data_IF_313412963616
#
_entry.id   IF_313412963616
#
_cell.length_a   1.000
_cell.length_b   1.000
_cell.length_c   1.000
_cell.angle_alpha   90.00
_cell.angle_beta   90.00
_cell.angle_gamma   90.00
#
_symmetry.space_group_name_H-M   'P 1'
#
loop_
_entity.id
_entity.type
_entity.pdbx_description
1 polymer ?
#
# COMPACT_ATOMS: atom_id res chain seq x y z
N UNK A 1 6.93 -14.45 70.46
CA UNK A 1 7.49 -13.69 69.52
C UNK A 1 7.90 -14.44 68.26
N UNK A 2 7.36 -14.61 66.78
CA UNK A 2 8.23 -15.24 65.90
C UNK A 2 7.53 -14.50 64.80
N UNK A 3 8.67 -13.28 64.56
CA UNK A 3 8.00 -12.67 62.93
C UNK A 3 8.13 -13.66 61.81
N UNK A 4 7.52 -13.27 61.17
CA UNK A 4 7.40 -13.96 59.75
C UNK A 4 7.11 -12.43 58.84
N UNK A 5 7.70 -12.91 57.81
CA UNK A 5 7.91 -11.28 56.52
C UNK A 5 6.94 -11.21 55.60
N UNK A 6 6.78 -10.19 55.26
CA UNK A 6 5.82 -9.78 54.24
C UNK A 6 6.95 -10.49 53.11
N UNK A 7 6.41 -10.72 51.82
CA UNK A 7 7.09 -11.25 50.96
C UNK A 7 6.44 -9.95 49.58
N UNK A 8 7.34 -9.18 49.18
CA UNK A 8 6.87 -8.28 48.39
C UNK A 8 7.22 -9.10 46.89
N UNK A 9 6.35 -9.07 46.10
CA UNK A 9 5.30 -9.85 45.22
C UNK A 9 5.86 -8.89 43.99
N UNK A 10 7.82 -8.93 43.59
CA UNK A 10 8.22 -7.75 42.64
C UNK A 10 7.46 -8.00 41.34
N UNK A 11 6.50 -7.27 40.97
CA UNK A 11 6.09 -7.41 39.41
C UNK A 11 6.62 -7.22 38.17
N UNK A 12 7.45 -7.74 38.31
CA UNK A 12 8.91 -8.30 37.10
C UNK A 12 7.60 -8.19 35.57
N UNK A 13 7.19 -6.73 35.48
CA UNK A 13 6.99 -6.20 33.98
C UNK A 13 8.68 -6.77 32.97
N UNK A 14 8.54 -7.85 32.70
CA UNK A 14 9.82 -7.34 31.55
C UNK A 14 8.89 -7.12 30.22
N UNK A 15 9.34 -5.89 30.24
CA UNK A 15 9.11 -5.24 29.05
C UNK A 15 10.08 -6.57 27.46
N UNK A 16 8.81 -6.62 26.90
CA UNK A 16 9.40 -7.44 25.96
C UNK A 16 10.42 -6.95 25.12
N UNK A 17 11.32 -7.15 24.44
CA UNK A 17 12.26 -6.68 23.48
C UNK A 17 11.66 -6.63 22.65
N UNK A 18 11.82 -5.32 22.05
CA UNK A 18 11.26 -4.73 20.79
C UNK A 18 12.29 -5.89 19.73
N UNK A 19 12.16 -6.75 19.30
CA UNK A 19 13.14 -7.46 18.30
C UNK A 19 13.85 -6.69 17.47
N UNK A 20 15.16 -6.44 18.31
CA UNK A 20 16.47 -5.26 18.24
C UNK A 20 16.37 -5.83 16.36
N UNK A 21 16.10 -4.55 15.50
CA UNK A 21 16.53 -5.31 13.89
C UNK A 21 17.85 -5.40 13.60
N UNK A 22 18.27 -6.50 13.66
CA UNK A 22 20.03 -6.88 13.51
C UNK A 22 20.14 -5.21 12.10
N UNK A 23 21.16 -4.39 12.78
CA UNK A 23 22.00 -3.37 11.94
C UNK A 23 22.91 -4.11 11.26
N UNK A 24 22.92 -3.26 9.71
CA UNK A 24 24.38 -3.83 9.11
C UNK A 24 24.73 -2.35 8.26
N UNK A 25 26.30 -2.20 9.06
CA UNK A 25 27.28 -1.19 8.67
C UNK A 25 27.72 -1.02 7.02
N UNK A 26 27.79 -0.11 6.39
CA UNK A 26 28.74 -0.42 5.15
C UNK A 26 30.14 -0.57 5.55
N UNK A 27 30.82 -0.68 6.42
CA UNK A 27 32.05 -1.36 6.88
C UNK A 27 32.05 -2.41 7.24
N UNK A 28 30.66 -3.24 7.98
CA UNK A 28 30.92 -4.86 7.81
C UNK A 28 30.78 -5.27 6.83
N UNK A 29 30.03 -4.78 5.62
CA UNK A 29 29.57 -5.05 4.67
C UNK A 29 30.92 -5.35 3.53
N UNK A 30 31.48 -4.33 3.50
CA UNK A 30 32.86 -4.26 3.34
C UNK A 30 34.23 -5.11 3.43
N UNK A 31 34.32 -5.11 4.53
CA UNK A 31 35.37 -6.16 5.42
C UNK A 31 34.77 -7.39 5.78
N UNK A 32 33.91 -7.83 5.57
CA UNK A 32 33.54 -9.37 5.50
C UNK A 32 33.16 -10.02 4.01
N UNK A 33 33.58 -11.35 4.23
CA UNK A 33 33.61 -12.11 3.45
C UNK A 33 32.09 -12.18 2.65
N UNK A 34 31.70 -12.50 1.25
CA UNK A 34 30.80 -12.00 0.51
C UNK A 34 29.48 -13.18 0.68
N UNK A 35 29.71 -14.42 1.53
CA UNK A 35 29.13 -15.37 1.82
C UNK A 35 28.00 -14.92 3.54
N UNK A 36 28.94 -14.15 4.02
CA UNK A 36 28.34 -14.00 5.36
C UNK A 36 27.78 -12.53 5.45
N UNK A 37 27.88 -11.53 3.90
CA UNK A 37 27.07 -10.60 4.38
C UNK A 37 26.35 -10.62 3.29
N UNK A 38 25.85 -11.83 2.50
CA UNK A 38 24.53 -12.00 1.66
C UNK A 38 23.93 -12.89 2.66
N UNK A 39 24.22 -13.47 3.54
CA UNK A 39 23.08 -14.47 4.73
C UNK A 39 22.96 -13.21 5.41
N UNK A 40 23.54 -12.20 5.57
CA UNK A 40 22.93 -10.95 6.51
C UNK A 40 22.03 -10.30 5.84
N UNK A 41 22.29 -9.83 4.68
CA UNK A 41 21.57 -9.06 4.14
C UNK A 41 19.77 -9.98 3.90
N UNK A 42 19.75 -10.94 3.53
CA UNK A 42 18.72 -11.93 2.42
C UNK A 42 18.17 -12.03 4.34
N UNK A 43 18.67 -12.23 5.69
CA UNK A 43 18.43 -12.56 7.08
C UNK A 43 17.47 -10.52 7.35
N UNK A 44 17.73 -9.39 6.78
CA UNK A 44 17.17 -8.80 7.13
C UNK A 44 16.17 -8.28 6.33
N UNK A 45 16.15 -8.78 5.20
CA UNK A 45 15.16 -8.91 3.78
C UNK A 45 13.66 -9.28 4.19
N UNK A 46 14.02 -10.61 4.68
CA UNK A 46 12.67 -11.66 5.04
C UNK A 46 12.52 -11.31 6.46
N UNK A 47 12.95 -10.38 7.21
CA UNK A 47 12.65 -10.23 8.44
C UNK A 47 11.67 -8.45 8.68
N UNK A 48 12.14 -8.12 7.33
CA UNK A 48 10.80 -6.98 6.80
C UNK A 48 9.57 -7.02 7.04
N UNK A 49 9.48 -8.37 6.24
CA UNK A 49 8.25 -8.91 6.34
C UNK A 49 7.47 -9.34 7.51
N UNK A 50 5.65 -9.19 7.00
CA UNK A 50 4.81 -9.41 8.17
C UNK A 50 4.77 -11.22 8.49
N UNK A 51 5.07 -11.88 9.77
CA UNK A 51 5.00 -13.49 9.22
C UNK A 51 3.54 -13.59 9.43
N UNK A 52 3.38 -14.54 8.23
CA UNK A 52 2.27 -14.94 8.06
C UNK A 52 1.65 -16.61 8.69
N UNK A 53 1.06 -16.80 9.78
CA UNK A 53 0.69 -18.48 9.75
C UNK A 53 -0.57 -19.28 8.27
N UNK A 54 0.05 -19.85 7.21
CA UNK A 54 0.20 -20.15 6.18
C UNK A 54 -0.95 -21.63 6.45
N UNK A 55 -0.89 -21.98 7.96
CA UNK A 55 -1.41 -23.17 8.22
C UNK A 55 -3.29 -22.70 7.68
N UNK A 56 -3.92 -23.82 7.39
CA UNK A 56 -5.41 -23.76 7.16
C UNK A 56 -5.91 -25.09 7.74
N UNK A 57 -7.36 -25.20 8.21
CA UNK A 57 -7.87 -26.30 8.45
C UNK A 57 -8.07 -27.11 7.43
N UNK A 58 -8.46 -26.39 5.78
CA UNK A 58 -9.47 -27.32 5.06
C UNK A 58 -7.79 -28.24 4.07
N UNK A 59 -8.07 -29.26 3.77
CA UNK A 59 -6.63 -30.01 2.96
C UNK A 59 -6.21 -28.78 1.58
N UNK A 60 -5.51 -28.40 1.39
CA UNK A 60 -5.15 -27.70 0.33
C UNK A 60 -5.29 -28.56 -0.97
N UNK A 61 -6.04 -28.62 -2.24
CA UNK A 61 -6.09 -29.53 -2.80
C UNK A 61 -5.51 -28.79 -4.48
N UNK A 62 -5.48 -27.32 -4.35
CA UNK A 62 -4.22 -27.00 -5.31
C UNK A 62 -3.06 -26.32 -5.43
N UNK A 63 -2.41 -26.44 -6.49
CA UNK A 63 -0.44 -26.23 -5.73
C UNK A 63 -0.54 -24.90 -5.63
N UNK A 64 0.71 -24.54 -5.02
CA UNK A 64 1.11 -23.15 -4.29
C UNK A 64 1.32 -22.46 -5.75
N UNK A 65 0.68 -21.40 -6.67
CA UNK A 65 0.74 -20.50 -7.34
C UNK A 65 1.68 -19.45 -7.49
N UNK A 66 1.64 -18.78 -5.87
CA UNK A 66 1.97 -17.69 -5.21
C UNK A 66 1.96 -17.91 -3.92
N UNK A 67 2.89 -16.65 -3.39
CA UNK A 67 3.22 -16.07 -2.31
C UNK A 67 3.43 -14.58 -2.34
N UNK A 68 2.18 -14.03 -1.59
CA UNK A 68 1.97 -12.58 -1.39
C UNK A 68 2.52 -12.37 0.21
N UNK A 69 3.76 -11.49 0.12
CA UNK A 69 4.55 -10.87 1.34
C UNK A 69 4.07 -9.73 1.74
N UNK A 70 3.90 -8.44 2.97
CA UNK A 70 3.90 -7.44 3.05
C UNK A 70 4.38 -7.32 4.07
N UNK A 71 5.05 -5.76 3.67
CA UNK A 71 5.51 -4.89 5.12
C UNK A 71 5.16 -4.62 6.36
N UNK A 72 5.09 -4.45 7.38
CA UNK A 72 3.94 -3.25 7.62
C UNK A 72 4.82 -2.17 7.66
N UNK A 73 3.50 -0.88 7.76
CA UNK A 73 3.25 0.30 7.27
C UNK A 73 4.78 1.16 7.65
N UNK A 74 5.37 1.36 7.32
CA UNK A 74 6.16 2.58 7.99
C UNK A 74 5.95 3.99 6.97
N UNK A 75 6.70 4.74 7.72
CA UNK A 75 6.43 6.47 6.93
C UNK A 75 7.43 6.52 5.84
N UNK A 76 6.95 7.49 5.13
CA UNK A 76 7.44 7.84 4.23
C UNK A 76 8.30 9.32 4.16
N UNK A 77 9.15 9.71 2.96
CA UNK A 77 9.36 10.78 2.91
C UNK A 77 8.25 12.50 3.56
N UNK A 78 7.07 12.14 2.91
CA UNK A 78 5.98 12.87 3.17
C UNK A 78 5.20 12.58 3.97
N UNK A 79 5.59 13.72 4.95
CA UNK A 79 4.85 13.65 6.32
C UNK A 79 3.39 13.11 6.40
N UNK A 80 2.75 12.37 7.19
CA UNK A 80 1.22 11.79 7.88
C UNK A 80 1.17 10.71 5.97
N UNK A 81 1.93 10.85 5.29
CA UNK A 81 1.87 9.38 4.41
C UNK A 81 2.87 8.09 4.99
N UNK A 82 1.92 7.19 4.70
CA UNK A 82 2.34 5.70 5.40
C UNK A 82 2.21 4.93 3.95
N UNK A 83 3.73 4.20 3.88
CA UNK A 83 3.84 3.10 2.51
C UNK A 83 3.82 1.27 3.81
N UNK A 84 3.14 0.86 2.66
CA UNK A 84 3.51 -0.76 3.00
C UNK A 84 3.72 -1.40 1.30
N UNK A 85 4.73 -2.65 1.42
CA UNK A 85 5.03 -2.56 0.26
C UNK A 85 4.70 -4.27 -0.02
N UNK A 86 3.89 -4.55 -0.83
CA UNK A 86 3.31 -5.88 -1.76
C UNK A 86 4.13 -6.40 -2.44
N UNK A 87 4.80 -7.95 -2.16
CA UNK A 87 5.33 -8.15 -2.86
C UNK A 87 4.85 -9.43 -3.38
N UNK A 88 5.01 -10.41 -4.30
CA UNK A 88 3.86 -11.46 -5.02
C UNK A 88 5.53 -12.04 -5.41
N UNK A 89 5.53 -13.40 -4.86
CA UNK A 89 6.36 -14.44 -5.66
C UNK A 89 5.59 -15.44 -6.36
N UNK A 90 5.91 -14.97 -7.76
CA UNK A 90 5.41 -16.37 -8.61
C UNK A 90 5.84 -18.16 -8.39
N UNK A 91 5.22 -18.89 -8.50
CA UNK A 91 5.63 -20.10 -8.51
C UNK A 91 4.98 -21.03 -10.00
N UNK A 92 6.17 -22.08 -10.22
CA UNK A 92 5.74 -22.76 -11.60
C UNK A 92 6.38 -24.40 -11.23
N UNK A 93 5.48 -25.01 -11.30
CA UNK A 93 5.76 -26.66 -10.83
C UNK A 93 7.08 -26.51 -11.70
N UNK A 94 7.98 -27.30 -10.75
CA UNK A 94 9.82 -28.04 -11.10
C UNK A 94 9.77 -28.96 -12.28
N UNK A 95 8.97 -29.73 -12.48
CA UNK A 95 8.51 -30.47 -13.53
C UNK A 95 6.87 -30.19 -14.37
N UNK A 96 7.32 -30.20 -15.65
CA UNK A 96 5.81 -29.57 -16.52
C UNK A 96 5.56 -31.43 -16.62
N UNK A 97 4.98 -32.18 -16.00
CA UNK A 97 4.05 -33.12 -16.06
C UNK A 97 3.10 -33.08 -16.93
N UNK A 98 2.13 -34.33 -17.62
CA UNK A 98 1.05 -34.60 -18.17
C UNK A 98 -0.26 -34.37 -17.16
N UNK A 99 0.00 -34.24 -15.98
CA UNK A 99 -1.16 -34.51 -14.84
C UNK A 99 -1.59 -33.12 -14.34
N UNK A 100 -2.59 -33.37 -13.87
CA UNK A 100 -3.12 -31.86 -13.33
C UNK A 100 -2.41 -31.44 -11.86
N UNK A 101 -1.56 -30.52 -12.14
CA UNK A 101 -1.01 -30.19 -10.57
C UNK A 101 -2.35 -29.90 -9.10
N UNK A 102 -1.32 -30.84 -8.25
CA UNK A 102 -1.84 -30.65 -6.99
C UNK A 102 -0.98 -30.24 -6.48
N UNK A 103 -1.89 -30.07 -4.76
CA UNK A 103 -1.26 -29.74 -3.38
C UNK A 103 0.10 -29.99 -2.93
N UNK A 104 0.66 -31.03 -3.59
CA UNK A 104 1.81 -31.77 -3.24
C UNK A 104 2.68 -31.73 -4.60
N UNK A 105 2.32 -30.84 -6.09
CA UNK A 105 3.02 -30.68 -6.87
C UNK A 105 4.11 -29.51 -6.06
N UNK A 106 5.47 -30.27 -6.27
CA UNK A 106 7.01 -29.21 -6.26
C UNK A 106 6.63 -28.29 -6.69
N UNK A 107 6.93 -27.04 -5.85
CA UNK A 107 7.46 -25.49 -7.15
C UNK A 107 8.00 -24.81 -6.87
N UNK A 108 8.71 -23.69 -7.79
CA UNK A 108 9.83 -23.31 -7.66
C UNK A 108 9.57 -21.60 -8.01
N UNK A 109 9.95 -20.53 -7.41
CA UNK A 109 10.02 -19.41 -7.94
C UNK A 109 10.35 -19.00 -9.38
N UNK A 110 9.88 -18.10 -10.14
CA UNK A 110 10.05 -17.53 -11.50
C UNK A 110 9.85 -16.27 -11.55
N UNK A 111 9.19 -15.88 -11.00
CA UNK A 111 9.01 -14.33 -11.03
C UNK A 111 9.17 -13.33 -9.68
N UNK A 112 8.59 -12.18 -9.81
CA UNK A 112 8.47 -11.34 -8.32
C UNK A 112 7.26 -10.02 -9.54
N UNK A 113 6.40 -10.02 -8.10
CA UNK A 113 5.46 -8.98 -8.99
C UNK A 113 5.62 -7.81 -7.29
N UNK A 114 5.85 -6.30 -7.69
CA UNK A 114 5.87 -5.72 -6.43
C UNK A 114 4.93 -4.91 -6.42
N UNK A 115 4.19 -4.21 -5.70
CA UNK A 115 3.37 -3.12 -5.39
C UNK A 115 3.41 -2.43 -4.48
N UNK A 116 3.30 -0.99 -4.17
CA UNK A 116 3.52 0.03 -3.05
C UNK A 116 1.61 0.82 -2.67
N UNK A 117 1.39 -0.21 -1.21
CA UNK A 117 0.39 0.41 -1.00
C UNK A 117 0.26 1.55 -0.42
N UNK A 118 -0.49 2.78 -0.42
CA UNK A 118 0.02 4.47 0.69
C UNK A 118 -1.16 3.98 1.56
N UNK A 119 -0.97 4.89 2.52
CA UNK A 119 -2.47 5.70 3.91
C UNK A 119 -1.78 6.95 4.05
N UNK A 120 -3.17 7.93 3.95
CA UNK A 120 -3.04 8.97 4.06
C UNK A 120 -3.67 8.95 5.78
N UNK A 121 -2.65 9.81 6.55
CA UNK A 121 -3.27 9.77 8.03
C UNK A 121 -3.59 11.12 8.03
N UNK A 122 -2.73 11.58 7.59
CA UNK A 122 -2.60 13.65 8.12
C UNK A 122 -1.93 14.23 6.55
N UNK A 123 -2.04 14.27 5.17
CA UNK A 123 -0.90 15.67 4.96
C UNK A 123 -1.70 16.37 5.22
N UNK A 124 -0.68 17.05 5.46
CA UNK A 124 -0.21 18.96 5.72
C UNK A 124 0.11 19.18 4.47
N UNK A 125 0.26 20.46 3.24
CA UNK A 125 0.64 20.36 2.58
C UNK A 125 2.22 21.06 2.18
N UNK A 126 2.70 21.42 3.75
CA UNK A 126 3.88 22.71 3.54
C UNK A 126 5.09 21.08 4.21
N UNK A 127 4.77 19.80 4.43
CA UNK A 127 5.58 19.21 5.16
C UNK A 127 6.50 18.46 4.08
N UNK A 128 7.31 18.45 2.56
CA UNK A 128 8.00 17.94 2.14
C UNK A 128 9.26 18.28 2.73
N UNK A 129 10.19 17.35 3.00
CA UNK A 129 11.48 17.31 3.49
C UNK A 129 11.75 17.81 5.06
N UNK A 130 10.58 17.36 5.84
CA UNK A 130 10.85 17.04 7.25
C UNK A 130 11.90 16.05 7.60
N UNK A 131 12.97 16.21 9.04
CA UNK A 131 13.76 15.19 8.51
C UNK A 131 13.28 14.38 9.25
N UNK A 132 13.99 12.82 8.92
CA UNK A 132 13.97 11.49 8.99
C UNK A 132 13.44 11.12 10.28
N UNK A 133 12.31 11.01 10.75
CA UNK A 133 12.09 10.76 11.97
C UNK A 133 12.13 8.89 11.73
N UNK A 134 11.92 8.24 13.39
CA UNK A 134 11.92 6.93 13.51
C UNK A 134 10.96 6.08 12.24
N UNK A 135 11.65 5.39 11.25
CA UNK A 135 10.85 5.12 10.28
C UNK A 135 10.44 3.65 10.70
N UNK A 136 10.37 3.07 11.90
CA UNK A 136 10.19 1.98 12.11
C UNK A 136 9.18 1.82 13.81
N UNK A 137 8.92 3.10 13.91
CA UNK A 137 8.28 3.30 14.95
C UNK A 137 7.44 4.14 14.89
N UNK A 138 6.07 4.36 15.41
CA UNK A 138 5.13 5.53 15.18
C UNK A 138 3.86 5.27 14.93
N UNK A 139 3.23 6.67 14.08
CA UNK A 139 1.43 6.18 13.91
C UNK A 139 1.49 5.09 12.35
N UNK A 140 2.30 4.95 11.70
CA UNK A 140 2.06 4.36 10.50
C UNK A 140 2.25 2.30 10.95
N UNK A 141 3.23 2.16 11.94
CA UNK A 141 3.25 1.05 12.56
C UNK A 141 2.23 0.29 13.19
N UNK A 142 1.28 1.32 13.18
CA UNK A 142 -0.25 0.86 14.55
C UNK A 142 -1.54 0.82 13.09
N UNK A 143 -1.24 0.69 11.87
CA UNK A 143 -2.12 0.52 10.60
C UNK A 143 -2.33 -0.85 10.70
N UNK A 144 -3.51 -1.08 10.44
CA UNK A 144 -3.89 -2.88 9.98
C UNK A 144 -3.46 -3.21 9.02
N UNK A 145 -2.68 -4.27 8.85
CA UNK A 145 -2.80 -4.64 7.14
C UNK A 145 -3.42 -5.04 6.13
N UNK A 146 -4.55 -5.01 6.38
CA UNK A 146 -6.03 -4.99 5.88
C UNK A 146 -6.41 -3.91 5.92
N UNK A 147 -6.00 -2.69 6.17
CA UNK A 147 -6.95 -1.41 6.39
C UNK A 147 -7.85 -0.82 4.96
N UNK A 148 -8.91 -1.06 5.04
CA UNK A 148 -9.54 -0.57 3.58
C UNK A 148 -9.29 0.59 3.23
N UNK A 149 -8.49 1.54 3.56
CA UNK A 149 -8.23 3.11 3.20
C UNK A 149 -6.48 2.92 2.05
N UNK A 150 -5.78 1.86 2.46
CA UNK A 150 -5.07 1.52 1.47
C UNK A 150 -5.20 1.89 0.63
N UNK A 151 -4.61 2.80 -0.35
CA UNK A 151 -4.32 2.93 -1.79
C UNK A 151 -3.47 2.76 -2.89
N UNK A 152 -3.10 2.31 -4.42
CA UNK A 152 -1.93 1.93 -5.05
C UNK A 152 -1.60 3.34 -5.76
N UNK A 153 -0.39 3.47 -5.50
CA UNK A 153 0.51 4.32 -6.69
C UNK A 153 1.64 4.01 -6.77
N UNK A 154 2.01 4.98 -8.37
CA UNK A 154 3.77 4.15 -8.71
C UNK A 154 4.82 4.63 -7.50
N UNK A 155 4.20 5.93 -6.69
CA UNK A 155 5.49 6.53 -5.60
C UNK A 155 4.91 7.51 -4.27
N UNK A 156 5.68 8.06 -3.97
CA UNK A 156 5.42 8.65 -2.87
C UNK A 156 4.55 10.18 -3.38
N UNK A 157 5.17 10.92 -4.60
CA UNK A 157 5.14 11.72 -5.11
C UNK A 157 3.67 11.98 -6.15
N UNK A 158 3.35 10.68 -6.15
CA UNK A 158 2.02 10.22 -7.25
C UNK A 158 0.74 10.27 -6.29
N UNK A 159 1.16 9.39 -4.92
CA UNK A 159 0.01 9.37 -3.90
C UNK A 159 -0.11 10.46 -2.98
N UNK A 160 0.95 11.25 -3.23
CA UNK A 160 0.67 12.32 -2.51
C UNK A 160 0.02 14.10 -3.48
N UNK A 161 0.80 13.87 -3.86
CA UNK A 161 0.34 15.23 -5.39
C UNK A 161 -1.25 14.85 -5.91
N UNK A 162 -1.53 13.34 -6.18
CA UNK A 162 -2.99 13.33 -6.52
C UNK A 162 -3.48 13.69 -5.28
N UNK A 163 -3.74 13.25 -4.67
CA UNK A 163 -4.61 13.32 -3.34
C UNK A 163 -4.65 14.83 -3.21
N UNK A 164 -3.65 15.72 -2.75
CA UNK A 164 -3.68 16.84 -2.72
C UNK A 164 -5.04 18.00 -4.15
N UNK A 165 -4.41 16.89 -5.36
CA UNK A 165 -5.33 17.38 -6.17
C UNK A 165 -6.91 17.52 -6.31
N UNK A 166 -7.19 16.01 -5.56
CA UNK A 166 -8.39 15.56 -5.43
C UNK A 166 -9.04 16.52 -4.53
N UNK A 167 -8.16 16.53 -3.46
CA UNK A 167 -9.06 17.56 -2.40
C UNK A 167 -9.24 18.79 -2.87
N UNK A 168 -8.12 19.51 -3.82
CA UNK A 168 -8.40 21.23 -4.10
C UNK A 168 -9.54 20.86 -5.49
N UNK A 169 -9.26 19.77 -6.03
CA UNK A 169 -10.41 19.83 -7.51
C UNK A 169 -12.16 19.42 -6.25
N UNK A 170 -11.84 18.92 -5.35
CA UNK A 170 -13.58 18.76 -4.55
C UNK A 170 -13.86 20.13 -3.53
N UNK A 171 -12.73 20.71 -3.33
CA UNK A 171 -12.93 22.26 -2.62
C UNK A 171 -13.12 22.82 -3.91
N UNK A 172 -12.86 22.98 -4.97
CA UNK A 172 -12.85 23.80 -6.17
C UNK A 172 -14.56 23.68 -7.01
N UNK A 173 -14.88 22.48 -7.31
CA UNK A 173 -16.27 21.67 -7.36
C UNK A 173 -17.31 22.56 -6.74
N UNK A 174 -17.19 22.52 -4.87
CA UNK A 174 -18.42 22.90 -3.76
C UNK A 174 -18.54 24.55 -3.81
N UNK A 175 -16.92 25.47 -4.18
CA UNK A 175 -17.32 26.75 -4.49
C UNK A 175 -17.53 26.83 -5.35
N UNK A 176 -17.45 26.14 -6.48
CA UNK A 176 -18.56 27.09 -8.11
C UNK A 176 -17.03 26.52 -8.97
N UNK A 177 -16.08 26.97 -8.46
CA UNK A 177 -14.87 27.59 -9.38
C UNK A 177 -14.41 26.34 -10.53
N UNK A 178 -15.01 24.73 -10.19
CA UNK A 178 -14.46 23.68 -10.89
C UNK A 178 -16.16 23.52 -11.48
N UNK A 179 -16.75 23.01 -12.47
CA UNK A 179 -17.95 22.27 -12.79
C UNK A 179 -17.37 21.01 -13.61
N UNK A 180 -17.19 19.50 -12.96
CA UNK A 180 -16.96 18.40 -13.55
C UNK A 180 -17.56 17.99 -14.40
N UNK A 181 -17.16 17.04 -15.73
CA UNK A 181 -18.26 16.80 -16.37
C UNK A 181 -18.20 15.11 -15.83
N UNK A 182 -19.13 14.77 -16.67
CA UNK A 182 -19.59 13.44 -15.79
C UNK A 182 -20.60 12.72 -16.81
N UNK A 183 -19.73 11.92 -17.83
CA UNK A 183 -20.07 11.27 -19.36
C UNK A 183 -20.90 10.01 -18.78
N UNK A 184 -21.24 9.31 -17.79
CA UNK A 184 -22.11 8.47 -17.55
C UNK A 184 -22.84 8.52 -16.33
N UNK A 185 -24.47 8.36 -16.61
CA UNK A 185 -25.86 8.43 -16.01
C UNK A 185 -25.35 8.24 -14.81
N UNK A 186 -24.34 8.52 -13.35
CA UNK A 186 -24.39 8.23 -12.33
C UNK A 186 -25.60 8.47 -11.61
N UNK A 187 -26.04 7.67 -10.78
CA UNK A 187 -27.13 7.87 -9.66
C UNK A 187 -28.29 8.76 -10.11
N UNK A 188 -29.33 8.01 -10.40
CA UNK A 188 -30.74 9.03 -10.87
C UNK A 188 -30.82 10.15 -10.40
N UNK A 189 -30.65 11.34 -10.20
CA UNK A 189 -30.54 12.68 -8.59
C UNK A 189 -29.22 13.59 -8.57
N UNK A 190 -28.16 12.38 -8.60
CA UNK A 190 -26.87 13.22 -8.11
C UNK A 190 -26.19 14.05 -8.72
N UNK A 191 -26.13 14.81 -8.50
CA UNK A 191 -25.31 15.94 -9.39
C UNK A 191 -23.78 15.77 -9.39
N UNK A 192 -23.01 16.07 -10.33
CA UNK A 192 -21.63 15.57 -10.61
C UNK A 192 -20.59 16.10 -9.60
N UNK A 193 -21.38 17.27 -9.25
CA UNK A 193 -20.26 18.21 -8.28
C UNK A 193 -20.51 17.22 -6.75
N UNK A 194 -21.59 16.89 -6.64
CA UNK A 194 -21.63 15.92 -5.18
C UNK A 194 -21.40 14.74 -5.54
N UNK A 195 -21.03 13.94 -6.96
CA UNK A 195 -20.27 12.72 -6.70
C UNK A 195 -18.46 12.86 -6.61
N UNK A 196 -18.21 14.14 -7.10
CA UNK A 196 -16.37 14.28 -6.61
C UNK A 196 -16.40 14.31 -5.46
N UNK A 197 -17.19 15.12 -4.67
CA UNK A 197 -17.16 15.52 -3.57
C UNK A 197 -17.18 14.49 -2.53
N UNK A 198 -17.74 13.67 -2.99
CA UNK A 198 -18.29 11.88 -2.16
C UNK A 198 -17.29 11.08 -2.21
N UNK A 199 -16.43 11.11 -3.59
CA UNK A 199 -15.92 10.24 -3.99
C UNK A 199 -14.04 11.05 -3.56
N UNK A 200 -14.01 12.22 -3.23
CA UNK A 200 -12.98 12.48 -2.56
C UNK A 200 -12.92 12.08 -1.25
N UNK A 201 -14.23 11.86 0.11
CA UNK A 201 -14.32 11.78 1.31
C UNK A 201 -14.06 10.26 1.40
N UNK A 202 -14.71 9.32 0.41
CA UNK A 202 -14.02 8.00 0.62
C UNK A 202 -13.10 7.27 -0.16
N UNK A 203 -12.61 6.18 0.43
CA UNK A 203 -11.58 5.49 0.12
C UNK A 203 -11.40 4.86 -1.10
N UNK A 204 -10.10 4.88 -2.22
CA UNK A 204 -10.34 4.86 -3.67
C UNK A 204 -8.90 3.48 -3.13
N UNK A 205 -8.82 2.54 -4.46
CA UNK A 205 -8.50 1.77 -4.93
C UNK A 205 -6.67 2.02 -5.29
N UNK A 206 -6.61 3.38 -6.13
CA UNK A 206 -5.37 3.60 -7.03
C UNK A 206 -5.37 5.04 -7.10
N UNK A 207 -4.26 5.51 -7.58
CA UNK A 207 -3.70 6.64 -8.38
C UNK A 207 -2.91 6.62 -9.23
N UNK A 208 -3.17 7.35 -10.61
CA UNK A 208 -1.87 7.30 -11.85
C UNK A 208 -1.73 8.28 -11.92
N UNK A 209 -0.67 8.63 -12.56
CA UNK A 209 -0.11 10.09 -13.41
C UNK A 209 -0.34 9.25 -14.71
N UNK A 210 -1.24 10.37 -15.12
CA UNK A 210 -1.80 10.65 -16.42
C UNK A 210 -1.46 11.52 -17.19
N UNK A 211 0.15 12.65 -16.61
CA UNK A 211 0.43 13.77 -17.36
C UNK A 211 0.94 13.37 -18.90
N UNK A 212 0.79 14.26 -19.66
CA UNK A 212 1.20 13.99 -21.10
C UNK A 212 1.83 15.55 -21.55
N UNK A 213 2.49 15.43 -22.77
CA UNK A 213 2.63 16.88 -23.29
C UNK A 213 2.02 17.95 -22.95
N UNK A 214 0.47 17.73 -23.08
CA UNK A 214 -0.52 18.81 -22.74
C UNK A 214 -0.86 19.03 -21.78
N UNK A 215 -0.90 18.27 -20.67
CA UNK A 215 -1.66 18.19 -19.43
C UNK A 215 0.22 18.01 -18.51
N UNK A 216 0.44 19.29 -17.76
CA UNK A 216 1.23 19.66 -16.76
C UNK A 216 1.51 19.04 -15.78
N UNK A 217 0.00 18.82 -15.25
CA UNK A 217 -0.80 17.89 -13.69
C UNK A 217 -1.52 16.88 -14.66
N UNK A 218 -1.73 15.81 -14.07
CA UNK A 218 -3.22 14.96 -14.47
C UNK A 218 -2.75 13.47 -13.43
N UNK A 219 -4.01 13.77 -12.65
CA UNK A 219 -4.19 11.91 -11.81
C UNK A 219 -5.26 11.56 -11.89
N UNK A 220 -5.33 10.19 -12.23
CA UNK A 220 -6.73 9.09 -12.07
C UNK A 220 -6.50 8.33 -10.87
N UNK A 221 -8.18 8.52 -10.66
CA UNK A 221 -8.14 7.51 -9.50
C UNK A 221 -9.27 6.48 -9.81
N UNK A 222 -9.22 5.52 -9.07
CA UNK A 222 -10.06 4.01 -9.24
C UNK A 222 -10.37 4.24 -7.82
N UNK A 223 -11.85 3.41 -7.56
CA UNK A 223 -12.99 3.12 -6.74
C UNK A 223 -12.87 1.76 -7.11
N UNK A 224 -13.15 0.98 -5.66
CA UNK A 224 -14.08 -0.34 -6.15
C UNK A 224 -15.49 -0.38 -6.85
N UNK A 225 -16.01 0.30 -7.01
CA UNK A 225 -17.15 0.79 -7.39
C UNK A 225 -17.32 1.03 -9.14
N UNK A 226 -16.16 0.70 -9.50
CA UNK A 226 -15.95 1.04 -11.28
C UNK A 226 -16.01 2.17 -11.22
N UNK A 227 -15.45 3.34 -10.40
CA UNK A 227 -15.84 5.01 -10.71
C UNK A 227 -14.31 5.40 -11.04
N UNK A 228 -14.30 5.90 -12.09
CA UNK A 228 -12.81 6.60 -11.96
C UNK A 228 -12.95 7.98 -11.93
N UNK A 229 -12.07 8.74 -11.52
CA UNK A 229 -11.87 10.30 -11.52
C UNK A 229 -10.73 10.75 -12.06
N UNK A 230 -10.53 11.53 -12.62
CA UNK A 230 -9.34 11.96 -13.46
C UNK A 230 -9.90 13.68 -12.82
N UNK A 231 -8.43 14.07 -12.76
CA UNK A 231 -8.45 15.59 -12.67
C UNK A 231 -6.61 16.30 -13.25
N UNK A 232 -7.32 17.21 -13.95
CA UNK A 232 -5.95 18.01 -14.55
C UNK A 232 -5.60 19.38 -14.58
N UNK A 233 -4.49 19.61 -14.84
CA UNK A 233 -4.71 20.98 -15.27
C UNK A 233 -3.32 21.20 -16.32
N UNK A 234 -3.65 22.17 -17.42
CA UNK A 234 -2.85 22.71 -18.92
C UNK A 234 -1.54 23.45 -17.93
N UNK A 235 -0.81 23.63 -18.73
CA UNK A 235 0.14 24.75 -18.78
C UNK A 235 -0.56 26.24 -18.25
N UNK A 236 -0.82 26.43 -16.77
CA UNK A 236 -1.44 27.78 -16.88
C UNK A 236 -2.76 27.39 -16.47
N UNK A 237 -3.60 26.46 -17.14
CA UNK A 237 -4.89 26.80 -17.24
C UNK A 237 -5.42 26.51 -16.09
N UNK A 238 -6.58 26.64 -16.23
CA UNK A 238 -7.72 26.18 -14.79
C UNK A 238 -7.84 24.33 -14.68
N UNK A 239 -8.05 24.54 -12.87
CA UNK A 239 -8.32 22.41 -13.38
C UNK A 239 -9.63 22.25 -13.72
N UNK A 240 -9.12 21.31 -13.98
CA UNK A 240 -10.02 20.44 -14.87
C UNK A 240 -10.38 18.97 -14.01
N UNK A 241 -12.19 18.44 -14.12
CA UNK A 241 -11.93 17.15 -13.72
C UNK A 241 -13.28 16.30 -14.89
N UNK A 242 -13.20 15.05 -14.85
CA UNK A 242 -14.04 14.53 -15.75
C UNK A 242 -14.48 12.84 -14.37
N UNK A 243 -15.26 12.47 -14.62
CA UNK A 243 -16.29 11.42 -13.73
C UNK A 243 -16.61 10.07 -14.68
N UNK A 244 -15.79 9.23 -14.66
CA UNK A 244 -16.33 7.80 -15.63
C UNK A 244 -16.60 6.65 -14.87
N UNK A 245 -17.49 5.90 -15.01
CA UNK A 245 -18.11 4.57 -14.86
C UNK A 245 -17.55 3.79 -15.65
N UNK A 246 -16.45 3.00 -15.04
CA UNK A 246 -15.48 1.82 -16.05
C UNK A 246 -16.66 0.72 -16.35
N UNK A 247 -16.73 0.41 -17.50
CA UNK A 247 -17.47 -1.22 -17.67
C UNK A 247 -16.43 -1.84 -17.58
N UNK A 248 -16.46 -2.28 -16.60
CA UNK A 248 -15.89 -3.81 -16.30
C UNK A 248 -16.28 -4.86 -17.09
N UNK A 249 -16.21 -5.08 -18.41
CA UNK A 249 -16.28 -6.40 -18.85
C UNK A 249 -15.66 -7.86 -18.14
N UNK A 250 -16.38 -8.34 -17.15
CA UNK A 250 -15.96 -9.32 -16.18
C UNK A 250 -16.28 -10.39 -17.08
N UNK A 251 -14.76 -11.18 -18.09
CA UNK A 251 -14.83 -12.50 -18.39
C UNK A 251 -15.24 -13.47 -18.04
N UNK A 252 -16.31 -14.13 -17.47
CA UNK A 252 -16.65 -15.07 -16.54
C UNK A 252 -15.30 -15.88 -16.68
N UNK A 253 -14.33 -16.53 -15.63
CA UNK A 253 -13.38 -17.44 -15.79
C UNK A 253 -13.56 -18.92 -16.03
N UNK A 254 -13.73 -19.42 -17.22
CA UNK A 254 -13.99 -20.55 -17.51
C UNK A 254 -14.07 -21.97 -16.14
N UNK A 255 -14.92 -22.37 -15.30
CA UNK A 255 -14.60 -23.26 -14.62
C UNK A 255 -13.80 -24.49 -14.75
#
# INVERSE_FOLDING_TARGET
MIVRALALAGALCAAAPAAAQQAVTKAELRGEAPEITDAKLRGQLWRMFRKEDRRRAERPVRPLDSVVLQTPAYPTAVQGLCRADMVVMMLAPVRSGKGDADAATPMRAYGLESSKRFRILDLTPDQRGAAFGDKWHGPCSRIAENDPRYFQAADETVASEGHALLLRGAAAAQAGFLVPSCDVVWEPGRRCIEALTAFAAQPFESVDDCSDARRATCYKFVSGDDVEVTLWQDAGGPLRASLASLIILRHPRPD
#
